data_IF_937374627305
#
_entry.id   IF_937374627305
#
_cell.length_a   1.000
_cell.length_b   1.000
_cell.length_c   1.000
_cell.angle_alpha   90.00
_cell.angle_beta   90.00
_cell.angle_gamma   90.00
#
_symmetry.space_group_name_H-M   'P 1'
#
loop_
_entity.id
_entity.type
_entity.pdbx_description
1 polymer ?
#
# COMPACT_ATOMS: atom_id res chain seq x y z
N UNK A 1 -18.44 -48.34 -110.10
CA UNK A 1 -19.40 -48.41 -108.68
C UNK A 1 -17.80 -47.48 -107.63
N UNK A 2 -17.88 -46.26 -107.58
CA UNK A 2 -16.90 -46.09 -106.92
C UNK A 2 -17.30 -45.07 -105.50
N UNK A 3 -16.84 -46.11 -104.65
CA UNK A 3 -17.20 -45.87 -102.77
C UNK A 3 -16.21 -44.52 -102.54
N UNK A 4 -17.11 -43.70 -101.91
CA UNK A 4 -16.70 -41.92 -101.32
C UNK A 4 -15.71 -42.36 -100.10
N UNK A 5 -14.84 -42.46 -99.80
CA UNK A 5 -14.18 -42.49 -98.76
C UNK A 5 -14.56 -41.50 -98.01
N UNK A 6 -15.21 -41.65 -97.12
CA UNK A 6 -15.37 -40.23 -95.62
C UNK A 6 -14.14 -39.96 -95.14
N UNK A 7 -13.79 -38.40 -95.07
CA UNK A 7 -13.05 -37.78 -94.28
C UNK A 7 -13.43 -37.50 -92.98
N UNK A 8 -13.52 -37.82 -91.84
CA UNK A 8 -13.83 -37.17 -90.93
C UNK A 8 -12.67 -36.31 -90.25
N UNK A 9 -13.12 -35.09 -89.67
CA UNK A 9 -12.31 -34.05 -89.27
C UNK A 9 -11.67 -34.94 -88.08
N UNK A 10 -10.25 -34.25 -88.29
CA UNK A 10 -9.44 -34.94 -86.97
C UNK A 10 -8.93 -33.45 -85.40
N UNK A 11 -10.23 -33.83 -84.46
CA UNK A 11 -10.55 -32.69 -83.95
C UNK A 11 -9.35 -33.03 -83.53
N UNK A 12 -8.23 -31.64 -83.40
CA UNK A 12 -6.92 -31.23 -82.86
C UNK A 12 -7.11 -31.55 -81.14
N UNK A 13 -6.83 -32.34 -80.80
CA UNK A 13 -6.98 -32.37 -79.11
C UNK A 13 -5.60 -31.43 -78.37
N UNK A 14 -6.27 -30.35 -78.10
CA UNK A 14 -4.94 -29.05 -77.70
C UNK A 14 -4.83 -30.09 -76.29
N UNK A 15 -3.53 -30.49 -76.14
CA UNK A 15 -2.98 -31.48 -74.22
C UNK A 15 -3.14 -30.42 -73.45
N UNK A 16 -3.83 -30.35 -72.67
CA UNK A 16 -4.47 -29.71 -71.24
C UNK A 16 -2.96 -29.75 -70.56
N UNK A 17 -1.83 -30.02 -71.03
CA UNK A 17 -0.91 -30.56 -70.09
C UNK A 17 -0.24 -29.27 -69.95
N UNK A 18 -0.24 -27.71 -70.41
CA UNK A 18 0.49 -26.57 -69.99
C UNK A 18 -0.46 -26.16 -68.66
N UNK A 19 -1.94 -26.10 -68.59
CA UNK A 19 -2.15 -25.13 -67.55
C UNK A 19 -2.40 -26.02 -66.32
N UNK A 20 -1.74 -26.86 -66.35
CA UNK A 20 -1.65 -28.19 -64.78
C UNK A 20 -0.21 -27.30 -64.46
N UNK A 21 0.70 -27.02 -65.28
CA UNK A 21 2.00 -26.62 -64.33
C UNK A 21 1.66 -25.76 -63.71
N UNK A 22 1.51 -24.79 -64.00
CA UNK A 22 1.26 -23.39 -63.71
C UNK A 22 -0.04 -22.86 -62.45
N UNK A 23 -0.94 -23.92 -62.10
CA UNK A 23 -1.68 -23.54 -61.01
C UNK A 23 -0.70 -24.14 -59.96
N UNK A 24 0.14 -25.94 -60.10
CA UNK A 24 0.50 -25.91 -59.07
C UNK A 24 1.93 -24.95 -58.45
N UNK A 25 2.56 -24.22 -59.61
CA UNK A 25 3.53 -23.18 -59.31
C UNK A 25 2.97 -21.94 -58.35
N UNK A 26 1.69 -21.44 -58.80
CA UNK A 26 1.11 -20.56 -57.84
C UNK A 26 0.91 -21.22 -56.69
N UNK A 27 -0.10 -22.05 -56.25
CA UNK A 27 0.14 -23.02 -55.35
C UNK A 27 0.95 -23.13 -54.23
N UNK A 28 2.09 -23.51 -54.32
CA UNK A 28 3.68 -23.00 -54.27
C UNK A 28 4.02 -22.07 -53.29
N UNK A 29 3.96 -20.77 -54.30
CA UNK A 29 4.37 -19.93 -54.47
C UNK A 29 3.38 -18.92 -52.84
N UNK A 30 2.23 -19.14 -53.24
CA UNK A 30 1.02 -18.86 -52.04
C UNK A 30 1.41 -19.09 -50.44
N UNK A 31 1.68 -21.09 -50.30
CA UNK A 31 1.80 -21.31 -49.76
C UNK A 31 3.68 -21.30 -48.98
N UNK A 32 4.51 -20.67 -49.55
CA UNK A 32 5.64 -20.03 -49.07
C UNK A 32 5.45 -18.53 -48.29
N UNK A 33 4.49 -17.88 -49.18
CA UNK A 33 4.49 -16.67 -48.47
C UNK A 33 3.58 -16.35 -47.06
N UNK A 34 2.66 -18.04 -47.20
CA UNK A 34 1.62 -18.08 -46.11
C UNK A 34 2.34 -18.60 -44.96
N UNK A 35 3.29 -19.33 -44.97
CA UNK A 35 4.36 -19.63 -44.16
C UNK A 35 5.44 -18.55 -43.54
N UNK A 36 5.71 -17.86 -44.86
CA UNK A 36 6.80 -16.75 -43.84
C UNK A 36 5.55 -15.91 -42.66
N UNK A 37 4.45 -15.11 -43.45
CA UNK A 37 3.52 -14.25 -42.56
C UNK A 37 3.18 -15.58 -41.26
N UNK A 38 3.07 -16.24 -41.38
CA UNK A 38 2.64 -17.72 -40.12
C UNK A 38 4.18 -17.85 -39.20
N UNK A 39 5.82 -17.19 -39.71
CA UNK A 39 6.69 -17.89 -38.86
C UNK A 39 6.65 -16.21 -37.82
N UNK A 40 5.95 -15.40 -38.67
CA UNK A 40 6.87 -14.13 -38.17
C UNK A 40 5.38 -13.72 -37.26
N UNK A 41 4.07 -14.08 -37.39
CA UNK A 41 3.30 -14.25 -36.37
C UNK A 41 3.33 -14.53 -34.70
N UNK A 42 4.17 -16.11 -35.20
CA UNK A 42 3.89 -16.80 -34.08
C UNK A 42 5.34 -16.38 -33.03
N UNK A 43 6.64 -15.85 -33.76
CA UNK A 43 7.41 -14.93 -33.01
C UNK A 43 6.87 -14.15 -32.47
N UNK A 44 6.21 -12.75 -32.81
CA UNK A 44 5.21 -11.90 -31.94
C UNK A 44 4.43 -12.37 -30.80
N UNK A 45 3.74 -13.13 -31.37
CA UNK A 45 2.41 -13.77 -30.09
C UNK A 45 3.64 -14.33 -28.81
N UNK A 46 4.40 -15.11 -29.21
CA UNK A 46 5.54 -15.72 -28.62
C UNK A 46 6.27 -14.44 -27.51
N UNK A 47 6.42 -13.72 -27.89
CA UNK A 47 6.90 -12.33 -27.79
C UNK A 47 5.57 -11.61 -26.51
N UNK A 48 4.72 -11.36 -27.06
CA UNK A 48 3.27 -11.41 -26.49
C UNK A 48 2.79 -12.48 -24.81
N UNK A 49 2.93 -12.99 -25.22
CA UNK A 49 2.67 -14.25 -24.46
C UNK A 49 4.30 -13.83 -23.03
N UNK A 50 5.03 -13.98 -23.64
CA UNK A 50 6.53 -13.78 -22.78
C UNK A 50 6.40 -12.24 -21.95
N UNK A 51 5.90 -11.44 -22.18
CA UNK A 51 5.84 -10.06 -21.60
C UNK A 51 4.29 -10.53 -20.78
N UNK A 52 3.39 -11.06 -21.38
CA UNK A 52 2.19 -11.13 -20.37
C UNK A 52 2.57 -11.94 -18.89
N UNK A 53 3.00 -13.08 -19.23
CA UNK A 53 4.01 -13.83 -18.25
C UNK A 53 5.09 -13.37 -16.87
N UNK A 54 5.89 -11.86 -17.64
CA UNK A 54 7.25 -11.45 -16.75
C UNK A 54 5.83 -10.78 -16.03
N UNK A 55 4.91 -9.59 -16.72
CA UNK A 55 3.57 -8.55 -15.86
C UNK A 55 3.35 -9.25 -14.93
N UNK A 56 2.43 -10.37 -15.29
CA UNK A 56 1.23 -11.13 -14.18
C UNK A 56 2.61 -11.65 -13.06
N UNK A 57 3.80 -11.98 -13.01
CA UNK A 57 4.87 -12.20 -12.03
C UNK A 57 5.00 -10.55 -11.24
N UNK A 58 5.19 -9.85 -11.70
CA UNK A 58 5.97 -8.61 -11.49
C UNK A 58 4.52 -8.11 -10.14
N UNK A 59 3.17 -8.48 -10.90
CA UNK A 59 2.06 -8.19 -9.92
C UNK A 59 1.70 -8.58 -8.78
N UNK A 60 2.22 -10.12 -9.28
CA UNK A 60 1.92 -11.51 -8.25
C UNK A 60 3.31 -10.86 -6.93
N UNK A 61 4.43 -10.61 -7.11
CA UNK A 61 5.49 -10.04 -6.20
C UNK A 61 5.27 -8.99 -5.63
N UNK A 62 4.82 -8.06 -6.47
CA UNK A 62 4.43 -6.92 -5.73
C UNK A 62 2.53 -6.99 -4.05
N UNK A 63 1.60 -8.14 -4.82
CA UNK A 63 1.14 -8.02 -3.98
C UNK A 63 1.52 -9.07 -2.76
N UNK A 64 2.07 -10.01 -3.00
CA UNK A 64 3.00 -10.59 -2.49
C UNK A 64 4.15 -9.67 -1.00
N UNK A 65 4.26 -8.38 -1.92
CA UNK A 65 5.04 -7.39 -0.79
C UNK A 65 4.40 -7.08 -0.19
N UNK A 66 2.98 -6.45 -0.49
CA UNK A 66 2.13 -5.89 0.12
C UNK A 66 1.53 -6.28 1.11
N UNK A 67 1.37 -7.67 1.12
CA UNK A 67 0.91 -8.72 2.57
C UNK A 67 2.07 -8.64 3.23
N UNK A 68 3.25 -8.62 2.89
CA UNK A 68 4.36 -8.31 3.72
C UNK A 68 3.89 -7.46 4.87
N UNK A 69 3.97 -5.89 3.74
CA UNK A 69 3.70 -4.95 4.90
C UNK A 69 2.70 -4.85 5.40
N UNK A 70 1.52 -5.76 5.59
CA UNK A 70 0.07 -5.85 6.18
C UNK A 70 0.46 -6.46 7.31
N UNK A 71 1.14 -7.55 7.10
CA UNK A 71 1.91 -8.40 8.37
C UNK A 71 2.45 -7.69 9.70
N UNK A 72 3.57 -6.91 8.33
CA UNK A 72 4.48 -6.00 9.80
C UNK A 72 3.39 -4.91 10.77
N UNK A 73 2.71 -4.22 9.93
CA UNK A 73 1.64 -3.33 10.10
C UNK A 73 0.87 -4.19 11.51
N UNK A 74 0.47 -5.25 11.07
CA UNK A 74 -0.55 -5.97 12.60
C UNK A 74 0.39 -6.30 13.36
N UNK A 75 1.80 -6.91 13.28
CA UNK A 75 2.52 -7.44 14.41
C UNK A 75 2.87 -6.07 14.92
N UNK A 76 3.49 -5.02 14.66
CA UNK A 76 3.49 -4.05 15.36
C UNK A 76 2.64 -3.55 16.35
N UNK A 77 1.19 -3.49 15.85
CA UNK A 77 0.12 -3.52 16.60
C UNK A 77 -0.09 -3.93 17.31
N UNK A 78 0.19 -5.53 17.49
CA UNK A 78 -0.11 -6.79 18.14
C UNK A 78 0.40 -6.82 19.36
N UNK A 79 2.30 -6.29 19.30
CA UNK A 79 2.94 -7.07 19.77
C UNK A 79 4.03 -5.99 20.34
N UNK A 80 4.20 -5.74 22.01
CA UNK A 80 4.79 -4.28 22.20
C UNK A 80 6.13 -5.13 23.10
N UNK A 81 5.92 -6.69 23.58
CA UNK A 81 7.27 -6.42 23.99
C UNK A 81 8.25 -7.62 23.29
N UNK A 82 9.38 -7.77 23.48
CA UNK A 82 10.24 -8.25 22.38
C UNK A 82 9.80 -10.01 22.62
N UNK A 83 9.44 -10.33 23.66
CA UNK A 83 9.08 -11.58 23.76
C UNK A 83 7.76 -12.14 23.22
N UNK A 84 6.90 -11.30 22.66
CA UNK A 84 5.70 -11.31 22.29
C UNK A 84 5.93 -11.73 20.63
N UNK A 85 7.09 -10.72 20.26
CA UNK A 85 7.26 -10.91 18.78
C UNK A 85 8.06 -12.15 18.37
N UNK A 86 9.17 -12.73 19.11
CA UNK A 86 9.26 -14.07 19.25
C UNK A 86 8.75 -15.17 19.21
N UNK A 87 7.97 -15.38 19.98
CA UNK A 87 6.60 -16.05 20.12
C UNK A 87 5.51 -16.31 19.20
N UNK A 88 5.28 -14.74 18.56
CA UNK A 88 5.08 -15.03 16.97
C UNK A 88 5.25 -15.43 16.03
N UNK A 89 6.92 -15.96 16.00
CA UNK A 89 7.27 -16.74 14.81
C UNK A 89 8.51 -15.11 14.32
N UNK A 90 8.59 -14.33 14.75
CA UNK A 90 9.73 -13.60 14.62
C UNK A 90 11.04 -13.53 14.63
N UNK A 91 12.04 -13.25 13.43
CA UNK A 91 13.45 -13.72 14.06
C UNK A 91 14.06 -12.05 14.26
N UNK A 92 14.93 -11.87 15.49
CA UNK A 92 15.57 -10.90 15.64
C UNK A 92 16.46 -10.85 14.60
N UNK A 93 16.97 -9.71 14.13
CA UNK A 93 18.56 -9.45 13.48
C UNK A 93 19.79 -9.52 14.61
N UNK A 94 20.85 -10.50 14.11
CA UNK A 94 22.12 -10.45 14.95
C UNK A 94 22.77 -9.12 15.49
N UNK A 95 21.91 -7.97 14.81
CA UNK A 95 22.76 -6.87 15.47
C UNK A 95 21.65 -5.93 16.62
N UNK A 96 20.34 -6.75 16.75
CA UNK A 96 19.41 -6.17 17.36
C UNK A 96 18.65 -5.29 16.88
N UNK A 97 18.69 -4.56 15.61
CA UNK A 97 17.85 -3.59 14.92
C UNK A 97 16.72 -3.79 14.66
N UNK A 98 16.36 -5.27 14.21
CA UNK A 98 15.82 -5.60 13.20
C UNK A 98 14.77 -6.78 13.13
N UNK A 99 13.19 -6.70 13.50
CA UNK A 99 12.83 -7.96 13.58
C UNK A 99 12.46 -8.65 11.90
N UNK A 100 12.68 -9.82 11.67
CA UNK A 100 12.56 -10.17 10.65
C UNK A 100 11.57 -11.37 10.86
N UNK A 101 11.01 -11.74 9.16
CA UNK A 101 10.18 -13.15 8.82
C UNK A 101 9.72 -13.45 7.63
N UNK A 102 10.14 -14.51 7.42
CA UNK A 102 10.20 -14.85 5.93
C UNK A 102 9.12 -16.49 6.29
N UNK A 103 7.75 -15.98 4.86
CA UNK A 103 6.48 -17.12 4.51
C UNK A 103 7.11 -17.19 3.57
N UNK A 104 7.09 -18.74 3.03
CA UNK A 104 6.84 -19.24 1.90
C UNK A 104 5.13 -20.01 1.94
N UNK A 105 4.74 -19.95 0.42
CA UNK A 105 3.43 -20.31 0.21
C UNK A 105 3.42 -21.79 0.26
N UNK A 106 4.65 -22.25 -0.06
CA UNK A 106 4.70 -23.69 -0.01
C UNK A 106 4.96 -24.40 1.36
N UNK A 107 4.65 -23.36 2.47
CA UNK A 107 4.41 -23.56 3.93
C UNK A 107 3.13 -23.91 4.28
N UNK A 108 1.80 -23.50 3.67
CA UNK A 108 0.67 -23.33 4.07
C UNK A 108 0.36 -24.92 2.88
N UNK A 109 0.20 -25.88 3.43
CA UNK A 109 -0.66 -26.97 3.37
C UNK A 109 -2.21 -26.86 3.64
N UNK A 110 -3.26 -26.89 2.10
CA UNK A 110 -4.78 -27.08 1.98
C UNK A 110 -4.87 -28.36 3.28
N UNK A 111 -6.65 -28.57 3.71
CA UNK A 111 -6.68 -29.45 4.26
C UNK A 111 -6.35 -30.90 3.25
N UNK A 112 -6.22 -31.05 2.29
CA UNK A 112 -6.17 -31.93 1.17
C UNK A 112 -4.57 -32.18 1.25
N UNK A 113 -3.94 -31.31 1.60
CA UNK A 113 -2.34 -31.85 1.67
C UNK A 113 -1.73 -30.95 0.54
N UNK A 114 -2.44 -30.15 -0.48
CA UNK A 114 -2.01 -29.79 -1.18
C UNK A 114 -1.21 -28.32 -1.12
N UNK A 115 0.33 -27.70 -1.31
CA UNK A 115 0.54 -26.68 -1.26
C UNK A 115 0.22 -25.53 -2.09
N UNK A 116 0.18 -24.79 -1.00
CA UNK A 116 -0.65 -22.97 -2.17
C UNK A 116 0.17 -22.77 -2.96
N UNK A 117 0.06 -22.67 -4.30
CA UNK A 117 0.87 -22.52 -5.27
C UNK A 117 -0.09 -21.50 -5.92
N UNK A 118 0.21 -19.95 -6.37
CA UNK A 118 0.46 -19.28 -7.01
C UNK A 118 -0.06 -19.24 -8.47
N UNK A 119 0.52 -20.54 -8.98
CA UNK A 119 0.18 -20.86 -10.20
C UNK A 119 0.47 -22.13 -10.58
N UNK A 120 0.35 -23.39 -11.29
CA UNK A 120 0.91 -24.45 -11.76
C UNK A 120 2.35 -24.08 -11.90
N UNK A 121 3.01 -24.42 -10.86
CA UNK A 121 4.65 -24.54 -10.96
C UNK A 121 5.30 -23.06 -11.01
N UNK A 122 4.18 -22.00 -9.83
CA UNK A 122 5.03 -21.07 -9.05
C UNK A 122 4.87 -21.01 -8.07
N UNK A 123 6.30 -20.88 -7.36
CA UNK A 123 6.23 -20.68 -5.84
C UNK A 123 6.23 -18.80 -5.82
N UNK A 124 5.94 -18.91 -4.22
CA UNK A 124 5.75 -17.24 -3.99
C UNK A 124 6.18 -17.27 -2.78
N UNK A 125 7.32 -16.13 -2.02
CA UNK A 125 7.79 -16.10 -0.80
C UNK A 125 7.08 -14.43 -0.84
N UNK A 126 7.49 -14.12 0.64
CA UNK A 126 7.48 -12.45 1.31
C UNK A 126 8.40 -12.70 2.12
N UNK A 127 9.09 -11.86 2.47
CA UNK A 127 10.35 -11.40 3.39
C UNK A 127 9.70 -9.93 3.69
N UNK A 128 10.03 -9.82 4.93
CA UNK A 128 9.84 -8.30 5.71
C UNK A 128 10.36 -8.35 6.88
N UNK A 129 10.86 -6.92 7.07
CA UNK A 129 11.73 -6.61 7.74
C UNK A 129 11.27 -5.47 8.43
N UNK A 130 10.72 -5.57 10.06
CA UNK A 130 10.83 -4.30 10.71
C UNK A 130 11.73 -3.47 11.82
N UNK A 131 11.91 -2.11 11.59
CA UNK A 131 12.78 -1.64 12.38
C UNK A 131 12.40 -1.57 13.78
N UNK A 132 13.46 -1.73 14.84
CA UNK A 132 13.06 -1.80 16.31
C UNK A 132 13.17 -0.43 16.62
N UNK A 133 11.63 0.40 16.66
CA UNK A 133 11.70 1.95 16.44
C UNK A 133 11.71 1.86 17.97
N UNK A 134 12.12 3.05 18.71
CA UNK A 134 12.63 3.75 19.87
C UNK A 134 11.47 4.97 19.65
N UNK A 135 11.68 5.42 18.60
CA UNK A 135 10.53 6.66 18.40
C UNK A 135 9.40 6.46 17.81
N UNK A 136 8.71 7.66 17.57
CA UNK A 136 7.04 7.49 16.89
C UNK A 136 7.10 7.00 15.65
N UNK A 137 8.02 6.57 14.65
CA UNK A 137 8.53 6.83 13.15
C UNK A 137 8.71 5.13 13.31
N UNK A 138 8.14 4.47 12.59
CA UNK A 138 8.95 2.85 12.43
C UNK A 138 8.52 2.64 10.95
N UNK A 139 9.78 2.02 10.26
CA UNK A 139 10.34 1.97 8.72
C UNK A 139 9.92 0.09 8.20
N UNK A 140 9.14 0.23 7.58
CA UNK A 140 8.76 -1.39 7.18
C UNK A 140 9.50 -1.44 5.92
N UNK A 141 10.02 -2.80 6.10
CA UNK A 141 10.74 -3.37 4.11
C UNK A 141 10.55 -4.43 3.93
N UNK A 142 9.51 -4.73 3.17
CA UNK A 142 8.39 -5.70 2.34
C UNK A 142 9.08 -6.29 0.98
N UNK A 143 9.89 -7.54 0.79
CA UNK A 143 10.50 -7.92 0.32
C UNK A 143 9.40 -8.91 -0.45
N UNK A 144 8.98 -9.06 -1.77
CA UNK A 144 7.79 -10.00 -2.42
C UNK A 144 8.69 -10.88 -3.56
N UNK A 145 8.54 -12.19 -3.18
CA UNK A 145 9.21 -12.76 -4.52
C UNK A 145 8.68 -13.66 -4.98
N UNK A 146 8.57 -14.19 -6.43
CA UNK A 146 7.91 -15.45 -7.42
C UNK A 146 9.14 -16.11 -8.12
N UNK A 147 9.51 -17.10 -7.73
CA UNK A 147 10.06 -18.00 -8.09
C UNK A 147 9.69 -19.05 -9.56
N UNK A 148 10.08 -19.33 -10.23
CA UNK A 148 9.50 -20.60 -11.25
C UNK A 148 10.68 -21.29 -10.76
N UNK A 149 9.43 -23.09 -10.35
CA UNK A 149 9.75 -23.70 -9.32
C UNK A 149 10.77 -24.48 -9.96
N UNK A 150 12.03 -24.94 -9.45
CA UNK A 150 13.05 -25.81 -9.75
C UNK A 150 13.25 -26.79 -10.76
N UNK A 151 12.64 -26.93 -11.53
CA UNK A 151 12.25 -27.72 -13.10
C UNK A 151 13.04 -26.96 -13.57
N UNK A 152 12.84 -25.29 -13.83
CA UNK A 152 13.22 -24.79 -14.71
C UNK A 152 14.77 -24.47 -14.99
N UNK A 153 15.43 -24.66 -16.07
CA UNK A 153 16.86 -24.57 -16.02
C UNK A 153 17.58 -23.27 -15.67
N UNK A 154 16.62 -22.27 -15.95
CA UNK A 154 16.62 -20.40 -15.29
C UNK A 154 16.11 -20.44 -14.44
N UNK A 155 16.84 -20.06 -13.11
CA UNK A 155 16.23 -19.31 -11.60
C UNK A 155 15.79 -17.94 -12.11
N UNK A 156 14.58 -18.25 -12.61
CA UNK A 156 13.78 -16.80 -13.08
C UNK A 156 13.15 -16.58 -11.62
N UNK A 157 13.93 -15.67 -10.66
CA UNK A 157 13.76 -14.91 -9.39
C UNK A 157 13.27 -13.19 -9.75
N UNK A 158 11.44 -13.13 -9.37
CA UNK A 158 10.93 -11.77 -9.47
C UNK A 158 10.96 -11.43 -8.59
N UNK A 159 11.67 -10.21 -8.23
CA UNK A 159 11.66 -9.82 -6.75
C UNK A 159 11.17 -8.55 -6.53
N UNK A 160 10.56 -7.70 -5.97
CA UNK A 160 9.95 -6.11 -5.63
C UNK A 160 10.08 -6.00 -4.02
N UNK A 161 10.37 -5.21 -4.13
CA UNK A 161 10.43 -4.07 -2.62
C UNK A 161 9.36 -3.20 -2.55
N UNK A 162 9.22 -3.37 -1.39
CA UNK A 162 8.34 -1.68 -0.67
C UNK A 162 8.74 -1.34 0.40
N UNK A 163 9.20 -0.28 0.35
CA UNK A 163 9.19 0.61 2.04
C UNK A 163 8.44 1.80 2.07
N UNK A 164 7.89 1.16 3.59
CA UNK A 164 7.35 2.31 3.64
C UNK A 164 7.65 2.58 5.36
N UNK A 165 6.90 3.82 5.66
CA UNK A 165 7.19 4.61 6.81
C UNK A 165 5.87 4.54 7.46
N UNK A 166 5.71 4.36 8.72
CA UNK A 166 4.39 4.50 9.57
C UNK A 166 4.99 5.54 10.61
N UNK A 167 3.74 6.02 10.72
CA UNK A 167 4.05 7.01 12.26
C UNK A 167 2.93 6.55 13.18
N UNK A 168 3.37 5.98 14.44
CA UNK A 168 2.05 5.84 15.15
C UNK A 168 1.11 6.87 15.63
N UNK A 169 0.05 6.89 15.38
CA UNK A 169 -0.53 8.27 15.94
C UNK A 169 -0.55 8.27 17.13
N UNK A 170 -0.68 9.61 17.70
CA UNK A 170 -0.81 9.85 18.93
C UNK A 170 -2.50 9.91 18.91
N UNK A 171 -3.20 9.24 19.55
CA UNK A 171 -4.53 9.61 19.74
C UNK A 171 -4.74 11.22 20.81
N UNK A 172 -3.53 11.46 21.59
CA UNK A 172 -3.87 12.66 22.31
C UNK A 172 -2.25 13.55 22.00
N UNK A 173 -2.32 13.77 20.52
CA UNK A 173 -2.03 15.07 19.81
C UNK A 173 -2.43 16.41 20.64
N UNK A 174 -3.85 16.38 20.24
CA UNK A 174 -4.80 17.52 20.93
C UNK A 174 -5.50 17.29 21.87
N UNK A 175 -4.78 17.97 23.72
CA UNK A 175 -5.63 18.00 24.73
C UNK A 175 -6.98 18.33 24.50
N UNK A 176 -7.37 19.72 23.43
CA UNK A 176 -8.53 20.05 23.61
C UNK A 176 -8.26 20.72 22.24
N UNK A 177 -9.52 20.74 21.79
CA UNK A 177 -10.17 21.31 20.07
C UNK A 177 -11.23 21.71 20.11
N UNK A 178 -11.63 23.14 20.13
CA UNK A 178 -13.15 23.96 19.45
C UNK A 178 -13.70 24.16 17.99
N UNK A 179 -14.31 23.83 17.55
CA UNK A 179 -15.31 23.96 16.52
C UNK A 179 -15.00 25.58 16.25
N UNK A 180 -15.24 26.20 17.07
CA UNK A 180 -15.87 28.24 17.53
C UNK A 180 -14.98 28.75 18.06
N UNK A 181 -15.42 28.86 19.73
CA UNK A 181 -15.33 29.03 20.45
C UNK A 181 -14.45 28.51 21.70
N UNK A 182 -12.97 29.00 21.97
CA UNK A 182 -12.13 28.38 23.07
C UNK A 182 -12.04 29.87 23.84
N UNK A 183 -13.25 29.11 25.11
CA UNK A 183 -12.76 30.31 26.53
C UNK A 183 -12.39 29.66 27.52
N UNK A 184 -11.58 29.92 27.87
CA UNK A 184 -10.99 29.65 29.58
C UNK A 184 -11.05 30.71 30.50
N UNK A 185 -12.22 30.74 31.19
CA UNK A 185 -12.06 31.17 32.55
C UNK A 185 -11.45 31.12 33.48
N UNK A 186 -10.15 31.10 33.62
CA UNK A 186 -9.37 31.14 34.68
C UNK A 186 -8.01 31.09 34.48
N UNK A 187 -7.07 30.13 34.96
CA UNK A 187 -5.52 29.75 35.18
C UNK A 187 -5.33 28.27 34.94
N UNK A 188 -6.17 27.65 34.00
CA UNK A 188 -6.05 26.36 33.51
C UNK A 188 -4.18 25.62 32.99
N UNK A 189 -4.18 24.62 33.63
CA UNK A 189 -2.83 23.86 32.49
C UNK A 189 -3.11 22.90 31.64
N UNK A 190 -2.32 22.49 30.38
CA UNK A 190 -2.63 21.93 29.62
C UNK A 190 -1.23 21.57 29.68
N UNK A 191 -1.08 19.84 29.54
CA UNK A 191 0.65 19.28 29.42
C UNK A 191 0.31 17.76 28.65
N UNK A 192 1.05 17.35 28.43
CA UNK A 192 1.18 16.07 28.23
C UNK A 192 1.80 15.14 29.36
N UNK A 193 0.79 14.37 30.09
CA UNK A 193 0.80 13.83 31.80
C UNK A 193 1.68 12.25 31.25
N UNK A 194 2.88 11.90 31.94
CA UNK A 194 3.17 10.38 31.96
C UNK A 194 3.04 9.95 33.13
N UNK A 195 2.09 8.73 33.04
CA UNK A 195 1.57 8.59 34.50
C UNK A 195 2.14 7.39 35.31
N UNK A 196 3.41 7.26 34.37
CA UNK A 196 4.45 6.22 34.86
C UNK A 196 5.64 6.85 35.98
N UNK A 197 5.50 8.16 36.18
CA UNK A 197 6.59 9.20 36.81
C UNK A 197 5.57 9.66 37.78
N UNK A 198 5.28 9.06 39.30
CA UNK A 198 4.14 10.37 40.30
C UNK A 198 5.75 10.66 41.05
N UNK A 199 4.99 11.51 42.13
CA UNK A 199 3.87 12.73 42.38
C UNK A 199 3.80 13.64 40.91
N UNK A 200 2.15 13.97 40.13
CA UNK A 200 2.03 15.13 39.49
C UNK A 200 3.09 15.83 39.74
N UNK A 201 3.80 16.99 38.79
CA UNK A 201 4.40 17.91 39.17
C UNK A 201 5.10 18.87 37.92
N UNK A 202 4.08 19.92 37.78
CA UNK A 202 3.73 20.71 36.63
C UNK A 202 5.60 21.79 36.39
N UNK A 203 6.34 21.98 37.81
CA UNK A 203 7.16 23.33 38.08
C UNK A 203 8.24 22.66 37.50
N UNK A 204 8.26 21.36 37.80
CA UNK A 204 9.99 20.99 37.16
C UNK A 204 9.93 20.22 36.17
N UNK A 205 8.32 20.10 35.35
CA UNK A 205 8.80 19.27 34.18
C UNK A 205 8.46 17.64 33.69
N UNK A 206 8.81 16.92 35.27
CA UNK A 206 9.28 15.58 35.72
C UNK A 206 8.49 14.80 35.30
N UNK A 207 6.78 14.51 35.23
CA UNK A 207 6.00 14.38 34.08
C UNK A 207 5.02 14.74 33.42
N UNK A 208 5.30 16.33 33.40
CA UNK A 208 4.60 17.37 32.58
C UNK A 208 5.27 17.88 31.36
N UNK A 209 4.93 16.62 29.96
CA UNK A 209 6.04 16.96 28.56
C UNK A 209 5.02 18.53 28.22
N UNK A 210 5.43 18.69 26.90
CA UNK A 210 5.27 19.48 25.95
C UNK A 210 4.22 19.01 24.64
N UNK A 211 3.59 17.86 24.62
CA UNK A 211 3.19 17.10 23.79
C UNK A 211 1.67 17.19 23.83
N UNK A 212 1.59 18.32 23.81
CA UNK A 212 -0.22 18.70 24.35
C UNK A 212 -0.47 19.76 23.32
N UNK A 213 -1.44 19.61 22.11
CA UNK A 213 -1.58 20.70 21.09
C UNK A 213 -3.45 21.29 21.78
N UNK A 214 -3.31 22.62 21.98
CA UNK A 214 -4.66 22.90 22.17
C UNK A 214 -5.26 23.98 21.34
N UNK A 215 -6.26 23.83 20.67
CA UNK A 215 -6.79 24.64 19.84
C UNK A 215 -8.31 25.34 19.51
N UNK A 216 -8.45 26.09 18.04
CA UNK A 216 -9.85 26.54 17.65
C UNK A 216 -9.47 26.30 16.48
N UNK A 217 -10.90 25.48 16.01
CA UNK A 217 -11.12 25.39 14.21
C UNK A 217 -11.41 26.69 13.79
N UNK A 218 -11.83 27.97 14.59
CA UNK A 218 -12.05 28.93 14.13
C UNK A 218 -11.39 29.86 13.52
N UNK A 219 -11.78 30.08 12.36
CA UNK A 219 -10.91 31.61 11.19
C UNK A 219 -10.96 32.87 11.93
N UNK A 220 -11.78 33.32 12.69
CA UNK A 220 -12.21 34.68 13.68
C UNK A 220 -10.71 34.70 15.12
N UNK A 221 -10.18 34.76 14.93
CA UNK A 221 -9.34 35.11 16.02
C UNK A 221 -9.87 35.54 17.51
N UNK A 222 -10.30 36.32 17.54
CA UNK A 222 -11.45 36.82 18.42
C UNK A 222 -12.04 35.44 19.19
N UNK A 223 -11.70 34.33 18.72
CA UNK A 223 -12.98 33.52 19.28
C UNK A 223 -11.63 32.17 19.73
N UNK A 224 -10.58 32.77 20.05
CA UNK A 224 -9.68 31.69 21.14
C UNK A 224 -9.41 32.84 22.18
N UNK A 225 -10.00 32.77 23.41
CA UNK A 225 -9.57 33.54 24.52
C UNK A 225 -8.99 32.32 25.64
N UNK A 226 -7.34 32.26 25.84
CA UNK A 226 -7.20 31.56 26.48
C UNK A 226 -7.18 32.35 28.16
N UNK A 227 -7.15 32.87 28.35
CA UNK A 227 -7.08 34.05 29.42
C UNK A 227 -5.47 33.68 30.01
N UNK A 228 -5.69 33.91 30.93
CA UNK A 228 -4.11 33.30 31.90
C UNK A 228 -3.84 31.78 31.91
N UNK A 229 -3.72 31.03 30.77
CA UNK A 229 -3.94 29.80 30.82
C UNK A 229 -2.29 29.66 30.67
N UNK A 230 -1.84 28.30 31.40
CA UNK A 230 -0.51 27.87 30.86
C UNK A 230 -0.56 26.68 29.84
N UNK A 231 -0.13 26.25 28.63
CA UNK A 231 0.57 25.11 28.04
C UNK A 231 1.39 25.08 27.19
N UNK A 232 1.92 23.67 27.78
CA UNK A 232 3.02 23.34 27.82
C UNK A 232 2.54 22.30 26.51
N UNK A 233 2.90 22.94 25.07
CA UNK A 233 2.85 22.57 23.84
C UNK A 233 2.52 23.50 22.98
N UNK A 234 1.59 22.91 21.69
CA UNK A 234 1.86 23.66 20.33
C UNK A 234 0.01 24.83 20.76
N UNK A 235 -0.24 25.40 20.07
CA UNK A 235 -1.56 26.54 20.16
C UNK A 235 -1.62 26.06 18.63
N UNK A 236 -3.21 25.63 18.51
CA UNK A 236 -3.95 25.65 17.24
C UNK A 236 -4.45 26.48 17.19
N UNK A 237 -4.65 27.33 16.07
CA UNK A 237 -5.98 28.10 15.60
C UNK A 237 -6.19 28.29 14.15
N UNK A 238 -7.49 28.30 13.56
CA UNK A 238 -7.87 28.22 12.18
C UNK A 238 -7.90 29.72 11.57
N UNK A 239 -7.42 30.36 12.09
CA UNK A 239 -7.16 31.71 11.86
C UNK A 239 -6.30 31.89 10.90
N UNK A 240 -6.01 32.69 10.01
CA UNK A 240 -4.81 33.12 9.14
C UNK A 240 -4.26 33.84 9.69
N UNK A 241 -2.47 34.02 9.94
CA UNK A 241 -1.71 34.88 10.63
C UNK A 241 -1.62 36.15 9.83
N UNK A 242 -2.41 37.02 10.54
CA UNK A 242 -2.58 38.55 10.49
C UNK A 242 -1.71 39.45 11.33
N UNK A 243 -0.63 38.73 12.07
CA UNK A 243 0.34 39.32 12.95
C UNK A 243 -0.28 39.72 14.67
N UNK A 244 -1.45 39.29 14.77
CA UNK A 244 -1.96 39.01 15.95
C UNK A 244 -1.23 37.92 16.95
N UNK A 245 -1.15 38.16 18.24
CA UNK A 245 -0.73 37.02 19.29
C UNK A 245 -1.88 36.28 19.72
N UNK A 246 -2.67 34.92 19.03
CA UNK A 246 -3.29 34.25 19.37
C UNK A 246 -3.29 33.49 21.42
N UNK A 247 -1.79 33.68 20.99
CA UNK A 247 -2.18 33.45 22.81
C UNK A 247 -2.26 34.79 23.59
N UNK A 248 -1.96 35.99 23.52
CA UNK A 248 -2.15 37.59 24.13
C UNK A 248 -1.62 37.39 25.34
N UNK A 249 -2.53 36.56 26.93
CA UNK A 249 -2.61 36.53 27.80
C UNK A 249 -2.35 35.17 28.70
N UNK A 250 -2.27 33.67 27.94
CA UNK A 250 -1.46 32.67 27.53
C UNK A 250 0.05 32.41 27.86
N UNK A 251 0.47 31.34 28.70
CA UNK A 251 1.52 31.04 28.44
C UNK A 251 2.07 29.59 27.71
N UNK A 252 2.20 30.19 26.78
CA UNK A 252 2.61 28.64 25.18
C UNK A 252 3.98 28.43 25.21
N UNK A 253 4.67 27.07 25.74
CA UNK A 253 6.18 26.85 25.08
C UNK A 253 6.35 26.05 24.06
N UNK A 254 5.19 26.19 23.63
CA UNK A 254 5.06 25.23 21.88
C UNK A 254 5.13 26.52 20.87
N UNK A 255 4.85 26.19 19.46
CA UNK A 255 4.40 26.98 18.67
C UNK A 255 3.11 27.31 18.24
N UNK A 256 3.06 27.91 17.39
CA UNK A 256 1.67 28.96 17.17
C UNK A 256 1.30 28.39 15.71
N UNK A 257 0.72 27.14 15.30
CA UNK A 257 0.15 26.75 14.27
C UNK A 257 -1.10 27.79 13.51
N UNK A 258 -0.57 28.19 12.48
CA UNK A 258 -1.95 29.02 12.39
C UNK A 258 -2.27 28.19 11.01
N UNK A 259 -3.71 28.18 10.47
CA UNK A 259 -4.76 27.58 9.22
C UNK A 259 -4.60 26.22 9.70
N UNK A 260 -4.70 25.84 11.14
CA UNK A 260 -4.98 24.65 11.98
C UNK A 260 -6.47 24.26 10.89
N UNK A 261 -6.76 23.38 10.07
CA UNK A 261 -7.90 22.91 9.65
C UNK A 261 -8.23 21.37 10.45
N UNK A 262 -9.46 20.71 10.63
CA UNK A 262 -9.68 19.42 11.42
C UNK A 262 -11.03 19.16 11.27
N UNK A 263 -11.34 17.99 10.21
CA UNK A 263 -12.79 17.56 10.38
C UNK A 263 -13.39 16.92 11.31
N UNK A 264 -13.84 17.55 12.14
CA UNK A 264 -14.64 17.01 13.44
C UNK A 264 -15.94 16.25 13.03
N UNK A 265 -16.67 15.18 13.84
CA UNK A 265 -17.49 14.46 13.44
C UNK A 265 -18.58 15.47 14.11
N UNK A 266 -19.79 15.39 13.40
CA UNK A 266 -21.06 16.19 14.08
C UNK A 266 -21.41 15.16 15.23
N UNK A 267 -21.32 16.04 16.22
CA UNK A 267 -21.98 15.21 17.18
C UNK A 267 -23.62 15.96 17.76
N UNK A 268 -24.66 14.93 17.76
CA UNK A 268 -25.79 15.40 18.19
C UNK A 268 -25.76 15.78 19.70
N UNK A 269 -25.94 16.75 20.43
CA UNK A 269 -25.76 16.74 21.81
C UNK A 269 -27.14 16.14 22.25
N UNK A 270 -27.01 15.84 23.24
CA UNK A 270 -27.95 14.72 24.16
C UNK A 270 -28.75 15.64 24.57
N UNK A 271 -30.52 15.71 23.85
CA UNK A 271 -31.46 16.49 24.35
C UNK A 271 -31.55 16.15 25.75
N UNK A 272 -32.06 17.28 26.27
CA UNK A 272 -32.78 17.06 27.30
C UNK A 272 -34.15 16.59 28.15
N UNK A 273 -35.10 16.24 26.53
CA UNK A 273 -35.86 15.44 26.52
C UNK A 273 -35.82 13.92 27.50
N UNK A 274 -35.76 13.90 28.12
CA UNK A 274 -36.19 12.54 29.05
C UNK A 274 -35.48 12.38 30.17
N UNK A 275 -34.63 13.79 30.46
CA UNK A 275 -33.82 13.76 31.90
C UNK A 275 -34.99 14.26 33.03
N UNK A 276 -35.65 13.20 33.78
CA UNK A 276 -36.64 13.17 34.84
C UNK A 276 -35.69 14.27 35.96
N UNK A 277 -35.85 15.33 36.63
CA UNK A 277 -35.76 16.35 37.30
C UNK A 277 -35.74 15.62 38.77
N UNK A 278 -36.01 14.40 38.67
CA UNK A 278 -35.89 14.11 40.36
C UNK A 278 -35.22 13.52 41.19
N UNK A 279 -34.75 14.58 41.40
CA UNK A 279 -33.92 14.86 42.76
C UNK A 279 -34.39 14.58 44.15
#
# INVERSE_FOLDING_TARGET
MKTLKNIVPREIQYSRRSESGSALITTIIFAMVMSMGLAALINLLMGDWRLGHRMGAHETAFNLAESGVDEAIWAVLEHESHGDWISAGWTESTDGNFYHREWNLSDFTTSDGESFLLSKHRDGSFRVVVEKSTGPVINIVSQGVVSAQSNSRENLEITRFIETQFRRPNPFVYGLVSVSLLNFNGQPYFDSYDSRIFPYDYSFGLNSGDNAAIGSLSTILSFLNLGNSTVKGDLLTGATNDGSDPADKANVSGEVIWGFEMNLPEVVPPNTSGWSTSL
#
